data_IF_427556636585
#
_entry.id   IF_427556636585
#
_cell.length_a   1.000
_cell.length_b   1.000
_cell.length_c   1.000
_cell.angle_alpha   90.00
_cell.angle_beta   90.00
_cell.angle_gamma   90.00
#
_symmetry.space_group_name_H-M   'P 1'
#
loop_
_entity.id
_entity.type
_entity.pdbx_description
1 polymer ?
#
# COMPACT_ATOMS: atom_id res chain seq x y z
N UNK A 1 7.11 -33.98 -16.60
CA UNK A 1 6.70 -33.00 -17.66
C UNK A 1 5.11 -32.48 -17.11
N UNK A 2 4.96 -30.63 -17.19
CA UNK A 2 4.20 -30.00 -17.63
C UNK A 2 2.87 -30.87 -18.10
N UNK A 3 1.64 -31.39 -17.37
CA UNK A 3 0.57 -31.83 -18.31
C UNK A 3 -0.01 -30.61 -18.77
N UNK A 4 -0.14 -30.69 -20.34
CA UNK A 4 -0.22 -29.95 -21.28
C UNK A 4 -2.14 -28.94 -20.91
N UNK A 5 -2.69 -27.86 -21.52
CA UNK A 5 -3.52 -27.33 -20.91
C UNK A 5 -4.46 -27.78 -22.04
N UNK A 6 -5.80 -28.42 -22.05
CA UNK A 6 -6.64 -28.60 -22.51
C UNK A 6 -7.56 -27.28 -22.99
N UNK A 7 -8.01 -27.10 -24.10
CA UNK A 7 -9.31 -26.11 -24.00
C UNK A 7 -10.34 -26.14 -23.70
N UNK A 8 -11.11 -27.20 -23.00
CA UNK A 8 -11.89 -27.12 -22.01
C UNK A 8 -11.17 -26.59 -20.48
N UNK A 9 -10.20 -27.11 -20.21
CA UNK A 9 -9.34 -26.45 -19.00
C UNK A 9 -9.39 -24.48 -18.85
N UNK A 10 -9.05 -24.07 -20.35
CA UNK A 10 -8.97 -23.15 -20.42
C UNK A 10 -10.43 -22.12 -20.43
N UNK A 11 -11.42 -23.18 -20.65
CA UNK A 11 -12.91 -22.33 -21.07
C UNK A 11 -13.14 -22.44 -19.45
N UNK A 12 -12.85 -23.60 -18.43
CA UNK A 12 -13.25 -23.62 -17.14
C UNK A 12 -12.74 -22.45 -16.19
N UNK A 13 -11.83 -21.99 -16.64
CA UNK A 13 -10.30 -21.34 -15.82
C UNK A 13 -11.05 -19.95 -16.22
N UNK A 14 -11.06 -19.60 -17.57
CA UNK A 14 -11.94 -18.12 -18.15
C UNK A 14 -13.37 -17.73 -16.96
N UNK A 15 -14.07 -18.91 -17.17
CA UNK A 15 -15.71 -18.82 -16.36
C UNK A 15 -15.24 -18.41 -14.92
N UNK A 16 -13.99 -19.44 -14.27
CA UNK A 16 -13.68 -19.31 -12.70
C UNK A 16 -13.07 -17.89 -12.88
N UNK A 17 -12.41 -17.25 -13.66
CA UNK A 17 -12.02 -15.68 -13.78
C UNK A 17 -13.28 -14.65 -13.24
N UNK A 18 -14.13 -15.05 -14.22
CA UNK A 18 -15.05 -14.11 -13.87
C UNK A 18 -16.18 -13.92 -13.03
N UNK A 19 -15.62 -15.37 -12.35
CA UNK A 19 -16.75 -15.63 -11.26
C UNK A 19 -16.20 -14.74 -10.31
N UNK A 20 -16.76 -14.40 -9.25
CA UNK A 20 -16.58 -13.67 -7.89
C UNK A 20 -16.24 -14.18 -6.62
N UNK A 21 -16.33 -15.64 -6.35
CA UNK A 21 -15.78 -16.32 -6.22
C UNK A 21 -14.57 -17.10 -5.75
N UNK A 22 -14.06 -16.96 -4.53
CA UNK A 22 -12.39 -17.09 -4.56
C UNK A 22 -11.90 -18.56 -5.48
N UNK A 23 -10.71 -18.66 -6.06
CA UNK A 23 -10.52 -19.47 -6.72
C UNK A 23 -9.93 -20.46 -6.02
N UNK A 24 -9.87 -21.10 -4.84
CA UNK A 24 -9.47 -21.98 -3.99
C UNK A 24 -10.55 -22.43 -3.98
N UNK A 25 -11.75 -22.14 -3.45
CA UNK A 25 -13.01 -22.81 -3.39
C UNK A 25 -13.79 -23.61 -4.75
N UNK A 26 -13.16 -23.36 -5.94
CA UNK A 26 -13.50 -23.62 -7.39
C UNK A 26 -12.76 -24.68 -8.05
N UNK A 27 -11.46 -24.91 -7.29
CA UNK A 27 -10.31 -25.24 -7.65
C UNK A 27 -10.80 -27.30 -8.24
N UNK A 28 -11.96 -27.68 -7.26
CA UNK A 28 -12.35 -28.71 -7.92
C UNK A 28 -12.85 -29.23 -9.49
N UNK A 29 -13.37 -27.83 -10.24
CA UNK A 29 -13.43 -27.83 -11.43
C UNK A 29 -12.40 -27.66 -12.40
N UNK A 30 -11.05 -27.89 -11.57
CA UNK A 30 -9.52 -27.94 -12.15
C UNK A 30 -8.80 -29.42 -11.66
N UNK A 31 -8.67 -30.69 -11.67
CA UNK A 31 -8.49 -31.51 -11.63
C UNK A 31 -7.31 -32.11 -11.46
N UNK A 32 -6.12 -32.12 -10.36
CA UNK A 32 -4.91 -32.57 -10.98
C UNK A 32 -4.19 -31.02 -11.68
N UNK A 33 -4.70 -29.85 -10.98
CA UNK A 33 -3.71 -28.44 -11.12
C UNK A 33 -3.92 -27.67 -9.89
N UNK A 34 -2.71 -27.71 -9.63
CA UNK A 34 -2.57 -26.74 -8.70
C UNK A 34 -2.77 -24.87 -8.73
N UNK A 35 -3.42 -24.36 -7.84
CA UNK A 35 -4.36 -22.84 -7.75
C UNK A 35 -3.18 -22.22 -8.18
N UNK A 36 -1.75 -22.35 -8.20
CA UNK A 36 -0.54 -21.35 -8.58
C UNK A 36 -0.25 -21.58 -10.14
N UNK A 37 -0.54 -22.77 -10.62
CA UNK A 37 -0.79 -23.33 -12.25
C UNK A 37 -1.70 -22.64 -12.54
N UNK A 38 -3.20 -22.13 -12.68
CA UNK A 38 -4.06 -21.75 -12.74
C UNK A 38 -3.78 -20.26 -12.85
N UNK A 39 -3.31 -19.89 -11.33
CA UNK A 39 -2.83 -18.54 -11.76
C UNK A 39 -1.94 -17.84 -12.50
N UNK A 40 -0.89 -18.39 -13.06
CA UNK A 40 0.40 -18.61 -14.44
C UNK A 40 -0.56 -18.66 -14.85
N UNK A 41 -1.08 -19.95 -15.69
CA UNK A 41 -1.70 -19.50 -16.71
C UNK A 41 -2.79 -18.25 -17.17
N UNK A 42 -3.44 -18.07 -16.13
CA UNK A 42 -3.96 -17.10 -16.65
C UNK A 42 -3.61 -16.07 -17.01
N UNK A 43 -2.29 -15.78 -15.67
CA UNK A 43 -1.65 -14.60 -16.20
C UNK A 43 -1.00 -14.81 -17.85
N UNK A 44 -0.28 -16.12 -17.94
CA UNK A 44 0.20 -15.67 -19.55
C UNK A 44 -1.46 -15.33 -20.43
N UNK A 45 -2.80 -15.50 -20.22
CA UNK A 45 -3.32 -15.62 -21.26
C UNK A 45 -4.00 -14.36 -21.20
N UNK A 46 -3.50 -13.42 -20.52
CA UNK A 46 -3.79 -12.22 -20.29
C UNK A 46 -5.27 -11.43 -19.53
N UNK A 47 -5.74 -12.54 -18.62
CA UNK A 47 -7.37 -12.26 -18.18
C UNK A 47 -7.37 -10.88 -17.15
N UNK A 48 -6.04 -10.69 -16.82
CA UNK A 48 -6.07 -9.53 -15.91
C UNK A 48 -6.52 -9.78 -14.46
N UNK A 49 -7.11 -8.77 -13.54
CA UNK A 49 -7.23 -9.22 -12.07
C UNK A 49 -8.56 -10.00 -12.21
N UNK A 50 -8.55 -11.13 -10.86
CA UNK A 50 -9.86 -11.82 -10.91
C UNK A 50 -10.94 -10.96 -10.38
N UNK A 51 -12.02 -10.76 -10.83
CA UNK A 51 -13.45 -10.51 -9.92
C UNK A 51 -13.06 -11.32 -8.85
N UNK A 52 -13.19 -10.01 -7.58
CA UNK A 52 -13.65 -10.84 -6.63
C UNK A 52 -15.26 -9.93 -6.17
N UNK A 53 -15.95 -10.81 -5.79
CA UNK A 53 -16.94 -10.65 -4.81
C UNK A 53 -17.32 -9.14 -3.92
N UNK A 54 -18.54 -8.67 -3.95
CA UNK A 54 -18.79 -7.35 -2.86
C UNK A 54 -18.59 -8.46 -1.51
N UNK A 55 -17.64 -7.58 -1.03
CA UNK A 55 -17.32 -8.22 0.49
C UNK A 55 -18.49 -7.79 1.27
N UNK A 56 -19.25 -8.91 1.78
CA UNK A 56 -20.26 -8.31 3.06
C UNK A 56 -20.48 -7.51 3.89
N UNK A 57 -18.79 -6.97 4.26
CA UNK A 57 -18.13 -6.12 5.05
C UNK A 57 -18.32 -4.51 4.44
N UNK A 58 -18.35 -4.32 3.25
CA UNK A 58 -18.61 -3.12 2.74
C UNK A 58 -20.02 -2.42 2.57
N UNK A 59 -20.94 -3.79 3.35
CA UNK A 59 -22.45 -2.95 3.78
C UNK A 59 -22.13 -2.62 5.53
N UNK A 60 -21.34 -3.74 6.40
CA UNK A 60 -21.06 -2.80 7.77
C UNK A 60 -19.99 -2.00 7.87
N UNK A 61 -19.07 -1.49 6.64
CA UNK A 61 -18.90 -0.63 7.03
C UNK A 61 -19.55 0.63 6.64
N UNK A 62 -20.66 0.34 5.64
CA UNK A 62 -21.51 1.79 4.98
C UNK A 62 -22.39 2.11 6.33
N UNK A 63 -23.08 1.21 6.69
CA UNK A 63 -23.96 1.43 7.61
C UNK A 63 -23.24 2.06 9.01
N UNK A 64 -22.17 1.41 9.37
CA UNK A 64 -20.99 2.13 10.18
C UNK A 64 -20.99 4.04 10.20
N UNK A 65 -20.78 3.80 9.02
CA UNK A 65 -20.50 5.67 8.56
C UNK A 65 -21.86 6.11 8.54
N UNK A 66 -22.70 5.61 8.46
CA UNK A 66 -24.32 6.25 8.07
C UNK A 66 -24.80 7.69 8.99
N UNK A 67 -23.68 7.37 10.11
CA UNK A 67 -24.09 8.84 11.19
C UNK A 67 -23.27 9.71 10.90
N UNK A 68 -22.79 10.26 9.69
CA UNK A 68 -21.93 11.01 8.83
C UNK A 68 -20.87 11.47 9.63
N UNK A 69 -20.12 10.88 10.32
CA UNK A 69 -19.01 11.35 11.00
C UNK A 69 -17.61 10.92 10.31
N UNK A 70 -17.12 11.82 9.87
CA UNK A 70 -15.64 11.58 9.63
C UNK A 70 -14.40 10.94 10.20
N UNK A 71 -14.56 9.49 9.49
CA UNK A 71 -13.67 8.07 9.78
C UNK A 71 -12.50 8.33 9.33
N UNK A 72 -10.91 7.78 10.04
CA UNK A 72 -10.27 7.52 9.36
C UNK A 72 -10.32 5.43 9.20
N UNK A 73 -9.85 5.29 8.11
CA UNK A 73 -9.64 4.00 8.03
C UNK A 73 -8.80 3.06 9.53
N UNK A 74 -8.27 3.75 10.07
CA UNK A 74 -7.47 3.19 11.19
C UNK A 74 -8.74 3.38 12.99
N UNK A 75 -9.76 4.39 12.35
CA UNK A 75 -11.25 4.68 13.37
C UNK A 75 -12.25 3.02 12.85
N UNK A 76 -12.35 2.95 11.50
CA UNK A 76 -12.69 2.23 11.04
C UNK A 76 -12.23 0.92 11.58
N UNK A 77 -11.33 0.26 11.48
CA UNK A 77 -10.69 -0.77 11.93
C UNK A 77 -10.47 -1.45 13.25
N UNK A 78 -10.60 0.18 14.43
CA UNK A 78 -11.01 -0.42 15.79
C UNK A 78 -12.51 -0.86 15.95
N UNK A 79 -13.50 -0.38 15.32
CA UNK A 79 -14.53 -0.51 15.52
C UNK A 79 -15.17 -1.92 14.97
N UNK A 80 -14.84 -1.95 13.79
CA UNK A 80 -14.76 -3.03 13.31
C UNK A 80 -14.36 -4.41 13.53
N UNK A 81 -13.64 -4.17 14.08
CA UNK A 81 -12.12 -5.42 14.32
C UNK A 81 -11.54 -6.14 13.23
N UNK A 82 -11.55 -4.81 11.82
CA UNK A 82 -11.10 -6.20 10.73
C UNK A 82 -9.40 -4.98 10.26
N UNK A 83 -8.50 -6.00 9.58
CA UNK A 83 -7.28 -5.36 9.41
C UNK A 83 -7.53 -4.31 8.48
N UNK A 84 -6.28 -3.23 8.49
CA UNK A 84 -6.44 -1.99 8.74
C UNK A 84 -5.83 -1.74 6.89
N UNK A 85 -5.26 -3.04 6.31
CA UNK A 85 -5.14 -2.89 5.33
C UNK A 85 -6.44 -2.93 4.31
N UNK A 86 -7.76 -4.48 5.01
CA UNK A 86 -9.09 -4.26 4.49
C UNK A 86 -9.84 -3.43 4.81
N UNK A 87 -9.77 -2.48 5.88
CA UNK A 87 -10.60 -1.30 5.75
C UNK A 87 -10.13 -0.35 4.82
N UNK A 88 -8.84 -0.13 4.68
CA UNK A 88 -8.41 0.64 3.46
C UNK A 88 -9.10 0.53 1.96
N UNK A 89 -8.69 -0.35 1.85
CA UNK A 89 -9.31 -1.43 0.56
C UNK A 89 -11.33 -0.98 0.27
N UNK A 90 -12.03 -1.21 1.42
CA UNK A 90 -12.89 -1.05 1.67
C UNK A 90 -13.90 0.34 1.54
N UNK A 91 -13.21 1.27 2.03
CA UNK A 91 -13.34 2.69 2.02
C UNK A 91 -12.93 3.24 0.68
N UNK A 92 -11.80 2.62 -0.09
CA UNK A 92 -11.46 3.17 -1.08
C UNK A 92 -12.19 2.71 -1.89
N UNK A 93 -12.96 1.44 -1.79
CA UNK A 93 -14.26 0.71 -2.81
C UNK A 93 -15.24 1.84 -2.65
N UNK A 94 -15.63 2.45 -1.81
CA UNK A 94 -16.67 3.44 -1.40
C UNK A 94 -16.43 4.23 -2.21
N UNK A 95 -15.22 5.21 -1.79
CA UNK A 95 -14.93 6.19 -2.56
C UNK A 95 -15.24 6.28 -4.41
N UNK A 96 -14.25 4.95 -5.12
CA UNK A 96 -14.61 5.02 -6.74
C UNK A 96 -16.07 4.75 -6.89
N UNK A 97 -17.03 4.23 -5.89
CA UNK A 97 -17.98 3.48 -6.34
C UNK A 97 -19.50 5.12 -6.25
N UNK A 98 -18.55 6.67 -5.87
CA UNK A 98 -19.22 7.84 -5.15
C UNK A 98 -20.20 7.82 -4.09
N UNK A 99 -19.96 6.41 -3.47
CA UNK A 99 -21.09 6.22 -2.19
C UNK A 99 -19.91 7.30 -0.88
N UNK A 100 -18.74 7.38 -0.63
CA UNK A 100 -18.15 7.92 -0.06
C UNK A 100 -17.17 8.81 -0.43
N UNK A 101 -16.66 10.03 -0.09
CA UNK A 101 -15.48 10.99 -0.14
C UNK A 101 -14.44 11.43 0.47
N UNK A 102 -13.23 11.54 0.72
CA UNK A 102 -12.35 12.44 1.54
C UNK A 102 -12.52 13.79 1.28
N UNK A 103 -12.97 14.01 3.22
CA UNK A 103 -13.39 15.25 3.16
C UNK A 103 -12.08 16.04 3.34
N UNK A 104 -10.86 15.43 4.23
CA UNK A 104 -10.13 15.71 4.90
C UNK A 104 -8.74 14.73 4.70
N UNK A 105 -7.43 15.64 4.85
CA UNK A 105 -6.54 15.22 5.10
C UNK A 105 -5.78 15.10 6.61
N UNK A 106 -5.45 14.40 7.70
CA UNK A 106 -4.88 14.25 8.66
C UNK A 106 -3.04 13.41 8.88
N UNK A 107 -2.16 14.21 9.63
CA UNK A 107 -0.98 13.80 9.67
C UNK A 107 -0.81 12.41 10.78
N UNK A 108 -0.72 11.39 10.79
CA UNK A 108 -0.48 10.27 11.99
C UNK A 108 0.58 10.42 12.55
N UNK A 109 0.35 10.51 13.95
CA UNK A 109 1.67 11.33 15.28
C UNK A 109 2.65 12.16 14.81
N UNK A 110 3.66 11.78 15.37
CA UNK A 110 5.23 12.60 14.95
C UNK A 110 5.61 12.92 13.12
N UNK A 111 6.01 11.59 13.09
CA UNK A 111 6.52 11.82 11.41
C UNK A 111 5.39 11.11 9.92
N UNK A 112 4.50 12.20 10.13
CA UNK A 112 3.14 11.69 9.99
C UNK A 112 3.05 11.52 8.71
N UNK A 113 2.24 9.99 7.95
CA UNK A 113 1.49 9.73 7.15
C UNK A 113 0.49 9.95 7.15
N UNK A 114 -0.11 10.77 6.01
CA UNK A 114 -1.49 11.50 5.80
C UNK A 114 -2.39 9.94 5.48
N UNK A 115 -3.49 10.47 6.62
CA UNK A 115 -4.30 9.30 6.62
C UNK A 115 -5.83 10.25 6.22
N UNK A 116 -6.19 9.62 4.83
CA UNK A 116 -7.65 10.29 4.86
C UNK A 116 -8.76 9.84 5.74
N UNK A 117 -9.17 10.90 5.92
CA UNK A 117 -10.21 11.22 6.62
C UNK A 117 -11.77 10.63 5.21
N UNK A 118 -12.87 9.72 5.79
CA UNK A 118 -13.77 9.50 4.79
C UNK A 118 -15.14 9.99 5.34
N UNK A 119 -16.17 10.36 4.40
CA UNK A 119 -17.68 10.42 4.65
C UNK A 119 -18.02 9.77 3.44
N UNK A 120 -19.52 9.10 4.60
CA UNK A 120 -20.72 8.74 3.84
C UNK A 120 -21.38 9.64 2.84
N UNK A 121 -21.65 9.62 1.60
CA UNK A 121 -22.67 10.38 0.36
C UNK A 121 -21.43 11.02 -0.33
N UNK A 122 -22.06 11.48 -1.57
CA UNK A 122 -21.60 11.78 -2.89
C UNK A 122 -20.95 12.88 -1.90
N UNK A 123 -19.51 13.85 -2.61
CA UNK A 123 -19.06 14.70 -2.44
C UNK A 123 -17.58 14.65 -2.97
N UNK A 124 -16.88 15.32 -3.09
CA UNK A 124 -15.57 16.02 -3.99
C UNK A 124 -14.53 14.96 -3.31
N UNK A 125 -13.76 14.64 -3.47
CA UNK A 125 -12.67 14.13 -2.70
C UNK A 125 -11.29 15.40 -2.59
N UNK A 126 -11.24 15.55 -1.65
CA UNK A 126 -10.01 16.57 -1.39
C UNK A 126 -8.48 15.72 -2.23
N UNK A 127 -7.30 15.96 -2.80
CA UNK A 127 -6.32 16.01 -3.33
C UNK A 127 -5.48 15.81 -1.93
N UNK A 128 -4.62 14.72 -2.30
CA UNK A 128 -3.49 14.14 -1.30
C UNK A 128 -2.68 15.12 -1.08
N UNK A 129 -2.46 16.21 0.07
CA UNK A 129 -1.25 16.79 0.53
C UNK A 129 -0.02 16.45 -0.38
N UNK A 130 0.55 16.94 -0.62
CA UNK A 130 2.11 16.75 -0.83
C UNK A 130 2.73 16.22 -0.22
N UNK A 131 3.72 16.19 -0.14
CA UNK A 131 5.07 14.86 0.50
C UNK A 131 5.87 16.49 0.81
N UNK A 132 6.24 16.66 2.17
CA UNK A 132 6.98 17.47 2.54
C UNK A 132 8.27 17.04 2.06
N UNK A 133 9.39 18.24 1.53
CA UNK A 133 10.79 17.97 0.83
C UNK A 133 11.69 17.75 1.75
N UNK A 134 12.65 17.28 1.52
CA UNK A 134 13.86 17.16 2.43
C UNK A 134 14.06 18.45 3.63
N UNK A 135 14.09 19.85 2.56
CA UNK A 135 13.87 21.43 2.87
C UNK A 135 13.22 21.71 4.40
N UNK A 136 11.55 21.16 4.06
CA UNK A 136 10.94 21.61 4.84
C UNK A 136 10.51 20.29 5.89
N UNK A 137 10.87 19.73 6.11
CA UNK A 137 11.13 18.24 6.95
C UNK A 137 12.65 18.46 8.07
N UNK A 138 13.59 19.37 7.30
CA UNK A 138 14.80 19.84 7.89
C UNK A 138 14.59 21.13 8.68
N UNK A 139 13.63 22.16 8.38
CA UNK A 139 13.25 23.48 8.60
C UNK A 139 12.26 23.01 9.79
N UNK A 140 11.03 22.00 9.75
CA UNK A 140 10.22 21.72 10.77
C UNK A 140 10.99 21.18 12.16
N UNK A 141 11.88 19.93 12.02
CA UNK A 141 12.75 20.07 12.44
C UNK A 141 13.68 20.85 13.14
N UNK A 142 14.37 21.33 12.65
CA UNK A 142 14.92 22.46 13.52
C UNK A 142 13.89 23.63 14.44
N UNK A 143 12.74 23.77 13.66
CA UNK A 143 11.69 24.48 14.51
C UNK A 143 11.50 23.63 16.25
N UNK A 144 11.68 22.51 16.35
CA UNK A 144 11.33 22.06 17.38
C UNK A 144 13.00 21.87 18.41
N UNK A 145 13.70 21.95 17.77
CA UNK A 145 15.16 21.69 18.63
C UNK A 145 15.44 23.09 19.16
N UNK A 146 16.22 23.13 20.18
CA UNK A 146 16.80 24.20 20.94
C UNK A 146 17.94 24.52 19.95
N UNK A 147 17.75 26.48 19.78
CA UNK A 147 18.69 26.31 18.69
C UNK A 147 19.83 26.61 19.07
N UNK A 148 20.83 26.73 20.19
CA UNK A 148 22.43 26.03 20.42
C UNK A 148 22.24 24.63 20.17
N UNK A 149 21.66 23.74 20.93
CA UNK A 149 21.67 22.38 20.11
C UNK A 149 21.44 22.12 18.41
N UNK A 150 20.84 22.76 17.82
CA UNK A 150 20.67 22.94 16.47
C UNK A 150 22.10 23.37 15.82
N UNK A 151 22.47 24.06 16.55
CA UNK A 151 23.97 24.40 15.79
C UNK A 151 24.90 23.76 16.55
N UNK A 152 24.75 23.24 17.39
CA UNK A 152 26.02 21.86 17.85
C UNK A 152 25.89 21.16 17.14
N UNK A 153 25.06 20.49 16.56
CA UNK A 153 24.27 19.57 15.55
C UNK A 153 25.15 19.75 14.12
N UNK A 154 25.08 21.27 13.61
CA UNK A 154 25.14 21.84 12.04
C UNK A 154 26.95 21.92 12.48
N UNK A 155 27.12 22.05 13.41
CA UNK A 155 29.16 21.86 13.42
C UNK A 155 29.34 20.29 13.70
N UNK A 156 29.08 19.41 14.23
CA UNK A 156 29.18 17.98 14.32
C UNK A 156 28.64 17.62 12.52
N UNK A 157 27.63 17.65 12.35
CA UNK A 157 27.89 17.26 10.64
C UNK A 157 28.50 18.02 9.77
N UNK A 158 29.02 19.34 9.92
CA UNK A 158 30.11 19.54 9.16
C UNK A 158 32.04 19.34 9.43
N UNK A 159 32.09 19.27 10.34
CA UNK A 159 32.97 18.36 11.08
C UNK A 159 33.20 16.80 10.47
N UNK A 160 31.77 16.27 10.25
CA UNK A 160 32.19 14.52 9.84
C UNK A 160 31.92 14.90 8.34
N UNK A 161 31.73 15.41 7.68
CA UNK A 161 31.76 15.76 6.20
C UNK A 161 32.93 16.49 5.68
N UNK A 162 33.76 17.27 6.45
CA UNK A 162 34.75 17.51 6.07
C UNK A 162 36.34 16.45 7.10
N UNK A 163 35.82 15.68 7.08
CA UNK A 163 36.49 13.93 7.93
C UNK A 163 36.62 13.54 6.08
N UNK A 164 37.71 13.78 5.21
CA UNK A 164 37.83 13.46 3.69
C UNK A 164 37.27 11.85 3.34
N UNK A 165 36.92 11.49 2.45
CA UNK A 165 36.60 10.20 1.79
C UNK A 165 37.12 9.53 2.54
N UNK A 166 36.74 8.16 3.18
CA UNK A 166 36.89 6.94 3.69
C UNK A 166 38.07 6.76 2.48
N UNK A 167 39.26 6.82 2.64
CA UNK A 167 40.80 6.46 2.03
C UNK A 167 40.18 4.56 2.87
N UNK A 168 40.34 4.13 1.49
CA UNK A 168 39.96 2.74 1.28
C UNK A 168 41.25 2.28 1.81
N UNK A 169 41.17 1.35 3.08
CA UNK A 169 42.49 0.75 3.45
C UNK A 169 43.72 0.42 2.35
N UNK A 170 44.97 0.74 2.76
CA UNK A 170 45.37 0.60 1.18
C UNK A 170 45.70 -0.88 0.87
N UNK A 171 44.99 -2.03 2.00
CA UNK A 171 45.04 -3.53 1.58
C UNK A 171 44.04 -3.84 0.56
N UNK A 172 42.93 -2.70 0.83
CA UNK A 172 41.77 -3.25 0.23
C UNK A 172 41.82 -2.99 -1.46
N UNK A 173 42.39 -1.80 -1.07
CA UNK A 173 42.91 -1.17 -3.06
C UNK A 173 43.92 -1.81 -3.31
N UNK A 174 44.99 -2.76 -2.82
CA UNK A 174 45.84 -3.46 -3.11
C UNK A 174 45.08 -4.68 -3.60
N UNK A 175 44.37 -5.31 -2.94
CA UNK A 175 43.36 -6.45 -3.51
C UNK A 175 42.97 -6.53 -4.08
N UNK A 176 41.61 -5.34 -4.49
CA UNK A 176 40.87 -5.18 -5.67
C UNK A 176 41.01 -4.85 -7.03
N UNK A 177 42.44 -3.74 -6.65
CA UNK A 177 42.45 -3.06 -8.04
C UNK A 177 43.90 -3.85 -9.01
N UNK A 178 44.19 -5.19 -8.65
CA UNK A 178 44.75 -6.26 -9.68
C UNK A 178 43.81 -7.01 -10.47
N UNK A 179 42.81 -6.82 -10.95
CA UNK A 179 42.03 -7.55 -11.09
C UNK A 179 41.06 -6.68 -12.56
N UNK A 180 41.76 -5.91 -13.11
CA UNK A 180 41.62 -5.49 -14.44
C UNK A 180 42.36 -5.19 -15.22
#
# INVERSE_FOLDING_TARGET
MAAVWTQKEIETLRVMWQSSVPMKDQMHLLPGRSMQYAFRKAKQLGFGAKHRGHSEMLGVVADLMADGKCRAAADVFKEIDIDLGHARELLGRLVNEGRAHITLWRQAGCNGQWQALYVIGAGVSQPKPKRMTQKQRAERFMKRIDPVEGEIRKQRYAARKRKAPRMQDPIIQALFARAA
#
